data_IF_673691391539
#
_entry.id   IF_673691391539
#
_cell.length_a   1.000
_cell.length_b   1.000
_cell.length_c   1.000
_cell.angle_alpha   90.00
_cell.angle_beta   90.00
_cell.angle_gamma   90.00
#
_symmetry.space_group_name_H-M   'P 1'
#
loop_
_entity.id
_entity.type
_entity.pdbx_description
1 polymer ?
#
# COMPACT_ATOMS: atom_id res chain seq x y z
N UNK A 1 4.08 1.35 -19.65
CA UNK A 1 2.97 2.35 -18.86
C UNK A 1 3.81 1.95 -17.67
N UNK A 2 4.35 3.48 -16.57
CA UNK A 2 4.89 3.60 -15.82
C UNK A 2 4.77 3.04 -14.80
N UNK A 3 5.20 2.50 -14.86
CA UNK A 3 5.10 1.18 -12.93
C UNK A 3 5.02 2.96 -11.80
N UNK A 4 3.72 3.27 -11.55
CA UNK A 4 3.79 3.95 -10.63
C UNK A 4 3.37 3.87 -8.91
N UNK A 5 4.58 4.52 -8.14
CA UNK A 5 4.69 3.77 -6.82
C UNK A 5 3.71 5.38 -6.05
N UNK A 6 3.70 4.98 -4.62
CA UNK A 6 2.85 5.41 -3.57
C UNK A 6 3.46 5.29 -2.27
N UNK A 7 4.12 6.65 -1.66
CA UNK A 7 4.74 5.88 -0.03
C UNK A 7 3.82 5.46 0.73
N UNK A 8 4.06 4.98 1.60
CA UNK A 8 3.12 4.67 2.99
C UNK A 8 2.07 6.08 3.16
N UNK A 9 2.23 7.45 3.44
CA UNK A 9 1.43 8.33 3.32
C UNK A 9 0.47 8.88 2.59
N UNK A 10 1.03 8.42 0.79
CA UNK A 10 -0.09 8.53 0.09
C UNK A 10 -1.16 7.40 -0.11
N UNK A 11 -0.44 5.88 0.56
CA UNK A 11 -1.54 5.01 0.22
C UNK A 11 -2.08 4.98 1.46
N UNK A 12 -2.05 6.03 2.33
CA UNK A 12 -2.87 6.02 4.04
C UNK A 12 -4.06 7.45 3.45
N UNK A 13 -3.49 8.04 2.97
CA UNK A 13 -4.49 9.05 2.22
C UNK A 13 -5.52 8.66 0.85
N UNK A 14 -5.07 7.72 0.63
CA UNK A 14 -5.53 7.00 -1.02
C UNK A 14 -6.50 6.27 -0.33
N UNK A 15 -6.57 4.96 0.36
CA UNK A 15 -7.52 4.33 1.34
C UNK A 15 -8.17 4.49 2.04
N UNK A 16 -7.57 6.21 3.34
CA UNK A 16 -8.80 7.10 3.94
C UNK A 16 -8.40 6.02 4.76
N UNK A 17 -7.24 5.79 5.54
CA UNK A 17 -6.68 4.91 6.64
C UNK A 17 -5.76 5.98 7.09
N UNK A 18 -5.44 5.48 8.42
CA UNK A 18 -4.20 5.42 9.31
C UNK A 18 -2.91 5.18 8.80
N UNK A 19 -2.04 6.16 9.00
CA UNK A 19 -0.73 5.67 8.67
C UNK A 19 0.10 4.65 9.44
N UNK A 20 -0.21 4.24 10.72
CA UNK A 20 -0.17 3.29 11.61
C UNK A 20 -0.74 2.07 10.90
N UNK A 21 -1.63 1.89 10.40
CA UNK A 21 -2.71 0.84 9.73
C UNK A 21 -2.07 0.27 8.72
N UNK A 22 -1.29 1.39 7.56
CA UNK A 22 -0.18 1.44 6.53
C UNK A 22 0.98 0.50 6.99
N UNK A 23 1.49 0.67 8.20
CA UNK A 23 2.75 -0.10 8.52
C UNK A 23 2.26 -1.30 8.93
N UNK A 24 1.31 -1.67 9.58
CA UNK A 24 1.18 -2.85 10.43
C UNK A 24 0.15 -3.58 10.11
N UNK A 25 -0.93 -3.45 9.23
CA UNK A 25 -1.71 -4.60 8.94
C UNK A 25 -2.04 -3.97 7.27
N UNK A 26 -0.99 -3.63 6.25
CA UNK A 26 -1.38 -3.73 5.03
C UNK A 26 -0.77 -5.15 4.07
N UNK A 27 0.30 -5.72 5.21
CA UNK A 27 1.04 -6.72 4.69
C UNK A 27 0.06 -7.86 4.84
N UNK A 28 -0.57 -8.16 6.50
CA UNK A 28 -1.79 -8.55 6.59
C UNK A 28 -3.01 -9.16 5.82
N UNK A 29 -3.65 -7.45 5.56
CA UNK A 29 -4.00 -7.35 4.84
C UNK A 29 -4.14 -7.84 2.65
N UNK A 30 -2.79 -8.29 2.61
CA UNK A 30 -2.80 -8.40 1.06
C UNK A 30 -2.09 -7.68 0.63
N UNK A 31 -1.84 -6.29 0.71
CA UNK A 31 -0.93 -5.04 -0.12
C UNK A 31 0.32 -5.64 0.41
N UNK A 32 1.16 -5.56 -0.81
CA UNK A 32 2.49 -5.76 -1.37
C UNK A 32 3.09 -4.59 -0.67
N UNK A 33 3.82 -4.35 0.14
CA UNK A 33 5.16 -3.62 0.45
C UNK A 33 6.36 -3.67 -0.28
N UNK A 34 7.09 -2.34 -1.33
CA UNK A 34 8.09 -2.23 -1.78
C UNK A 34 9.03 -1.52 -0.46
N UNK A 35 10.42 -1.93 -0.55
CA UNK A 35 11.34 -1.52 -0.18
C UNK A 35 11.84 -0.72 -1.02
N UNK A 36 12.57 0.75 -1.06
CA UNK A 36 12.53 1.34 -1.97
C UNK A 36 13.91 1.88 -0.95
N UNK A 37 15.37 2.09 -1.10
CA UNK A 37 16.46 2.19 -0.84
C UNK A 37 16.99 1.42 0.21
N UNK A 38 18.27 1.41 0.33
CA UNK A 38 19.76 0.53 1.32
C UNK A 38 19.60 0.82 2.90
N UNK A 39 19.45 0.44 3.48
CA UNK A 39 19.76 0.33 5.05
C UNK A 39 18.04 0.60 6.00
N UNK A 40 18.23 1.33 7.11
CA UNK A 40 17.34 1.88 8.00
C UNK A 40 16.06 2.65 7.52
N UNK A 41 16.91 3.56 6.35
CA UNK A 41 16.02 4.48 6.08
C UNK A 41 15.01 4.35 5.01
N UNK A 42 15.26 2.47 4.48
CA UNK A 42 14.15 2.55 3.04
C UNK A 42 12.86 2.65 3.32
N UNK A 43 12.35 3.67 2.53
CA UNK A 43 11.08 3.90 2.27
C UNK A 43 10.35 2.87 1.92
N UNK A 44 8.95 2.75 2.87
CA UNK A 44 7.94 1.65 1.92
C UNK A 44 7.25 2.31 1.04
N UNK A 45 7.21 1.59 -0.15
CA UNK A 45 6.03 2.05 -1.12
C UNK A 45 5.23 0.70 -1.52
N UNK A 46 4.31 1.26 -2.43
CA UNK A 46 3.22 0.78 -2.74
C UNK A 46 2.80 0.89 -3.96
N UNK A 47 2.78 -0.22 -4.90
CA UNK A 47 2.41 -0.27 -6.28
C UNK A 47 1.16 0.01 -6.25
N UNK A 48 0.85 1.25 -7.34
CA UNK A 48 -0.30 2.11 -7.09
C UNK A 48 -1.68 1.44 -8.33
N UNK A 49 -1.06 0.55 -9.34
CA UNK A 49 -1.71 -1.04 -9.54
C UNK A 49 -2.11 -1.62 -9.05
N UNK A 50 -1.52 -2.10 -7.86
CA UNK A 50 -1.53 -3.60 -6.64
C UNK A 50 -2.71 -2.60 -6.06
N UNK A 51 -2.21 -1.51 -4.90
CA UNK A 51 -3.49 -1.19 -4.24
C UNK A 51 -4.44 -0.74 -4.87
N UNK A 52 -4.54 -0.53 -5.93
CA UNK A 52 -6.22 -0.08 -6.74
C UNK A 52 -6.78 -1.61 -6.78
N UNK A 53 -5.55 -2.73 -7.52
CA UNK A 53 -6.29 -4.18 -7.25
C UNK A 53 -7.07 -4.85 -6.13
N UNK A 54 -6.37 -4.68 -5.14
CA UNK A 54 -6.71 -4.53 -3.73
C UNK A 54 -8.16 -3.60 -3.51
N UNK A 55 -8.10 -2.66 -3.34
CA UNK A 55 -9.63 -2.38 -3.33
C UNK A 55 -10.27 -3.02 -3.69
N UNK A 56 -10.37 -3.42 -5.04
CA UNK A 56 -11.34 -3.36 -5.85
C UNK A 56 -11.85 -5.02 -5.11
N UNK A 57 -10.90 -5.64 -4.67
CA UNK A 57 -10.94 -7.35 -4.23
C UNK A 57 -11.23 -7.07 -2.77
N UNK A 58 -11.24 -5.85 -2.23
CA UNK A 58 -11.88 -5.56 -0.34
C UNK A 58 -13.42 -5.54 -0.71
N UNK A 59 -14.05 -4.73 -2.29
CA UNK A 59 -15.11 -4.48 -2.20
C UNK A 59 -16.21 -5.69 -2.67
N UNK A 60 -15.34 -6.35 -3.54
CA UNK A 60 -16.09 -8.08 -3.21
C UNK A 60 -16.01 -8.53 -2.67
N UNK A 61 -15.36 -8.66 -1.44
CA UNK A 61 -15.14 -9.64 -0.38
C UNK A 61 -15.89 -9.69 0.83
N UNK A 62 -16.38 -8.17 0.70
CA UNK A 62 -17.43 -7.42 1.98
C UNK A 62 -19.18 -7.84 1.17
N UNK A 63 -19.37 -8.95 0.70
CA UNK A 63 -20.70 -8.99 0.49
C UNK A 63 -21.54 -10.03 0.89
#
# INVERSE_FOLDING_TARGET
MTQQFMSAKETAKFLNMSLPWVYREASGAGLVPYRFGCGRNAKLQFKVSEVQAWVKQQRLSGG
#
